data_IF_950651589140
#
_entry.id   IF_950651589140
#
_cell.length_a   1.000
_cell.length_b   1.000
_cell.length_c   1.000
_cell.angle_alpha   90.00
_cell.angle_beta   90.00
_cell.angle_gamma   90.00
#
_symmetry.space_group_name_H-M   'P 1'
#
loop_
_entity.id
_entity.type
_entity.pdbx_description
1 polymer ?
#
# COMPACT_ATOMS: atom_id res chain seq x y z
N UNK A 1 -7.08 10.51 12.17
CA UNK A 1 -8.63 11.38 11.69
C UNK A 1 -8.73 12.32 11.47
N UNK A 2 -8.40 13.00 10.19
CA UNK A 2 -8.44 13.91 9.15
C UNK A 2 -9.82 14.03 8.17
N UNK A 3 -9.58 14.93 7.37
CA UNK A 3 -11.06 15.09 6.23
C UNK A 3 -10.63 13.60 5.31
N UNK A 4 -11.32 13.26 4.40
CA UNK A 4 -11.19 12.69 3.56
C UNK A 4 -10.66 12.77 2.59
N UNK A 5 -9.47 12.29 1.33
CA UNK A 5 -8.96 12.88 0.28
C UNK A 5 -10.03 13.28 -0.26
N UNK A 6 -10.45 14.68 -1.37
CA UNK A 6 -11.64 14.71 -2.06
C UNK A 6 -11.31 13.96 -3.62
N UNK A 7 -10.38 13.26 -3.81
CA UNK A 7 -10.18 12.79 -5.35
C UNK A 7 -10.67 11.01 -4.82
N UNK A 8 -11.00 10.80 -3.63
CA UNK A 8 -10.88 9.70 -3.50
C UNK A 8 -11.80 8.89 -2.11
N UNK A 9 -13.19 10.14 -2.15
CA UNK A 9 -13.94 10.04 -0.91
C UNK A 9 -15.29 9.35 -1.24
N UNK A 10 -15.35 9.08 -2.47
CA UNK A 10 -16.44 7.97 -2.59
C UNK A 10 -15.98 6.12 -2.17
N UNK A 11 -14.65 5.86 -2.50
CA UNK A 11 -14.34 5.03 -1.72
C UNK A 11 -13.58 4.74 -0.60
N UNK A 12 -13.47 5.81 0.14
CA UNK A 12 -13.22 6.25 1.69
C UNK A 12 -13.98 5.77 2.33
N UNK A 13 -15.41 6.27 1.75
CA UNK A 13 -16.86 5.95 2.34
C UNK A 13 -17.50 4.97 2.33
N UNK A 14 -17.42 4.14 1.44
CA UNK A 14 -17.60 3.02 1.22
C UNK A 14 -16.84 2.08 2.01
N UNK A 15 -15.53 1.64 2.25
CA UNK A 15 -14.78 1.49 3.27
C UNK A 15 -15.58 1.37 4.78
N UNK A 16 -15.55 3.08 5.29
CA UNK A 16 -16.19 3.46 6.32
C UNK A 16 -16.97 2.67 6.37
N UNK A 17 -18.03 2.92 5.46
CA UNK A 17 -19.83 2.11 5.91
C UNK A 17 -19.11 0.48 6.02
N UNK A 18 -18.64 0.05 5.02
CA UNK A 18 -18.30 -1.69 5.55
C UNK A 18 -17.80 -2.04 7.06
N UNK A 19 -16.83 -1.06 7.83
CA UNK A 19 -16.66 -1.32 9.42
C UNK A 19 -17.00 -0.87 10.15
N UNK A 20 -18.09 0.33 9.57
CA UNK A 20 -18.86 0.73 10.57
C UNK A 20 -20.35 -0.53 10.22
N UNK A 21 -20.76 -0.67 9.51
CA UNK A 21 -21.87 -1.74 9.59
C UNK A 21 -21.38 -3.48 10.05
N UNK A 22 -20.21 -3.66 10.20
CA UNK A 22 -19.50 -4.63 11.19
C UNK A 22 -19.39 -4.50 12.24
N UNK A 23 -19.52 -3.26 13.03
CA UNK A 23 -19.46 -2.64 14.19
C UNK A 23 -21.10 -2.83 14.52
N UNK A 24 -21.73 -2.25 13.88
CA UNK A 24 -23.29 -2.38 14.18
C UNK A 24 -23.85 -3.65 14.81
N UNK A 25 -23.30 -5.11 13.23
CA UNK A 25 -23.96 -5.92 13.56
C UNK A 25 -23.06 -6.97 14.77
N UNK A 26 -21.65 -6.55 15.27
CA UNK A 26 -21.58 -7.35 16.02
C UNK A 26 -21.75 -6.61 17.75
N UNK A 27 -22.37 -5.03 18.04
CA UNK A 27 -22.65 -4.67 18.85
C UNK A 27 -24.78 -5.50 19.09
N UNK A 28 -24.85 -5.14 17.95
CA UNK A 28 -26.81 -5.65 17.60
C UNK A 28 -26.87 -7.24 17.85
N UNK A 29 -26.21 -7.99 17.24
CA UNK A 29 -26.40 -9.55 16.84
C UNK A 29 -25.37 -10.33 17.72
N UNK A 30 -24.26 -9.99 17.98
CA UNK A 30 -22.89 -10.66 18.37
C UNK A 30 -22.14 -11.31 17.03
N UNK A 31 -22.13 -10.83 15.79
CA UNK A 31 -21.85 -10.82 14.76
C UNK A 31 -20.06 -10.55 15.18
N UNK A 32 -20.05 -12.07 14.51
CA UNK A 32 -18.25 -12.42 15.03
C UNK A 32 -17.04 -11.08 13.57
N UNK A 33 -17.32 -10.07 13.11
CA UNK A 33 -16.56 -9.95 12.60
C UNK A 33 -15.40 -9.24 12.94
N UNK A 34 -14.28 -8.82 11.89
CA UNK A 34 -13.19 -7.73 12.86
C UNK A 34 -12.97 -7.17 11.49
N UNK A 35 -12.27 -6.14 11.20
CA UNK A 35 -11.83 -4.70 10.34
C UNK A 35 -10.23 -4.65 10.37
N UNK A 36 -9.65 -5.42 9.48
CA UNK A 36 -8.43 -4.94 9.35
C UNK A 36 -8.43 -3.59 7.81
N UNK A 37 -7.38 -2.86 8.68
CA UNK A 37 -6.85 -2.07 7.26
C UNK A 37 -5.76 -2.05 6.82
N UNK A 38 -5.24 -2.91 5.93
CA UNK A 38 -3.60 -2.41 4.93
C UNK A 38 -3.50 -1.13 4.46
N UNK A 39 -2.24 -1.42 4.68
CA UNK A 39 -1.63 0.14 3.61
C UNK A 39 -1.26 -0.53 2.44
N UNK A 40 -0.73 0.40 1.53
CA UNK A 40 -0.50 -0.40 -0.10
C UNK A 40 0.12 -1.96 -0.19
N UNK A 41 -0.65 -2.43 -0.53
CA UNK A 41 -0.20 -3.89 -1.09
C UNK A 41 0.40 -3.80 -2.25
N UNK A 42 1.46 -5.25 -1.80
CA UNK A 42 2.44 -5.60 -3.32
C UNK A 42 2.88 -6.95 -3.20
N UNK A 43 2.75 -8.06 -4.49
CA UNK A 43 3.40 -9.09 -4.33
C UNK A 43 2.90 -9.93 -5.06
N UNK A 44 3.04 -11.04 -5.68
CA UNK A 44 2.67 -12.06 -6.84
C UNK A 44 0.94 -11.89 -6.96
N UNK A 45 0.78 -11.63 -8.40
CA UNK A 45 -0.37 -12.04 -8.91
C UNK A 45 -1.13 -10.35 -8.71
N UNK A 46 -0.40 -9.19 -8.50
CA UNK A 46 -0.57 -7.64 -8.66
C UNK A 46 -0.92 -7.36 -10.34
N UNK A 47 -1.94 -5.88 -10.43
CA UNK A 47 -2.36 -6.07 -11.30
C UNK A 47 -1.43 -5.09 -12.30
N UNK A 48 -0.57 -5.52 -13.07
CA UNK A 48 0.38 -4.44 -13.87
C UNK A 48 -0.28 -3.48 -15.17
N UNK A 49 -1.70 -3.75 -15.51
CA UNK A 49 -2.22 -2.99 -16.52
C UNK A 49 -1.86 -2.04 -17.03
N UNK A 50 -1.29 -1.53 -17.86
CA UNK A 50 -0.91 -0.29 -18.15
C UNK A 50 -1.68 0.87 -17.77
N UNK A 51 -2.39 1.29 -17.40
CA UNK A 51 -3.02 2.51 -17.35
C UNK A 51 -4.10 1.96 -15.71
N UNK A 52 -4.06 0.93 -15.07
CA UNK A 52 -5.13 0.83 -14.18
C UNK A 52 -4.31 0.50 -12.62
N UNK A 53 -3.25 0.40 -13.20
CA UNK A 53 -2.07 -0.57 -12.11
C UNK A 53 -1.66 0.51 -10.98
N UNK A 54 -1.53 -0.09 -10.08
CA UNK A 54 -0.85 1.07 -8.90
C UNK A 54 0.71 1.44 -8.31
N UNK A 55 0.88 2.04 -8.34
CA UNK A 55 2.51 2.61 -8.48
C UNK A 55 3.32 1.62 -8.44
N UNK A 56 3.66 0.91 -7.53
CA UNK A 56 4.62 -0.20 -7.32
C UNK A 56 4.70 -1.11 -8.94
N UNK A 57 3.35 -1.65 -9.12
CA UNK A 57 3.07 -2.73 -10.22
C UNK A 57 3.37 -2.15 -11.23
N UNK A 58 3.17 -0.82 -11.46
CA UNK A 58 3.26 0.10 -12.66
C UNK A 58 4.79 0.21 -12.92
N UNK A 59 5.77 0.67 -12.10
CA UNK A 59 7.26 0.84 -11.91
C UNK A 59 7.71 0.01 -12.48
N UNK A 60 7.75 -1.70 -11.58
CA UNK A 60 8.05 -2.91 -12.02
C UNK A 60 8.33 -3.22 -13.29
N UNK A 61 6.84 -2.93 -14.03
CA UNK A 61 6.29 -3.20 -15.44
C UNK A 61 7.17 -2.36 -16.68
N UNK A 62 7.16 -0.85 -15.54
CA UNK A 62 7.58 -0.23 -16.66
C UNK A 62 8.97 -0.07 -17.35
N UNK A 63 9.78 -0.29 -15.78
CA UNK A 63 11.17 -0.33 -15.68
C UNK A 63 11.52 -1.69 -16.14
N UNK A 64 10.79 -2.76 -16.11
CA UNK A 64 11.34 -4.04 -16.66
C UNK A 64 11.00 -3.70 -18.37
N UNK A 65 10.15 -3.47 -18.90
CA UNK A 65 10.10 -3.08 -20.24
C UNK A 65 11.45 -2.34 -20.81
N UNK A 66 11.29 -1.53 -20.03
CA UNK A 66 12.53 -0.30 -20.38
C UNK A 66 14.43 -1.14 -20.35
N UNK A 67 14.38 -2.17 -19.50
CA UNK A 67 15.14 -2.54 -19.28
C UNK A 67 15.56 -3.81 -20.27
N UNK A 68 14.48 -4.42 -21.11
CA UNK A 68 14.31 -5.67 -21.96
C UNK A 68 14.00 -4.78 -23.55
N UNK A 69 14.23 -3.32 -23.57
CA UNK A 69 14.39 -3.11 -24.38
C UNK A 69 15.04 -2.66 -25.55
N UNK A 70 15.47 -3.48 -27.01
CA UNK A 70 16.70 -3.24 -27.82
C UNK A 70 17.56 -2.01 -27.48
N UNK A 71 18.56 -2.12 -27.55
CA UNK A 71 19.57 -1.00 -26.95
C UNK A 71 20.05 -0.17 -26.22
N UNK A 72 19.81 -1.21 -24.78
CA UNK A 72 19.77 -0.83 -23.63
C UNK A 72 21.47 -0.13 -23.48
N UNK A 73 21.14 1.12 -22.59
CA UNK A 73 22.27 2.04 -22.45
C UNK A 73 21.89 3.27 -21.89
N UNK A 74 22.88 4.26 -21.70
CA UNK A 74 23.20 5.50 -21.32
C UNK A 74 21.44 6.53 -21.79
N UNK A 75 20.76 5.87 -22.90
CA UNK A 75 19.96 7.01 -23.71
C UNK A 75 18.21 6.43 -23.18
N UNK A 76 18.22 5.15 -22.38
CA UNK A 76 16.53 4.90 -22.33
C UNK A 76 16.09 5.47 -21.00
N UNK A 77 15.38 6.44 -20.93
CA UNK A 77 14.70 6.56 -19.60
C UNK A 77 13.24 6.03 -19.58
N UNK A 78 13.12 6.34 -18.24
CA UNK A 78 11.90 5.90 -17.78
C UNK A 78 11.18 7.21 -16.82
N UNK A 79 9.92 7.56 -17.45
CA UNK A 79 9.24 9.12 -16.90
C UNK A 79 8.26 8.24 -15.79
N UNK A 80 8.74 8.99 -14.39
CA UNK A 80 7.98 9.21 -13.56
C UNK A 80 6.99 10.70 -13.08
N UNK A 81 5.90 10.22 -12.36
CA UNK A 81 5.40 11.20 -12.18
C UNK A 81 5.50 12.02 -11.14
N UNK A 82 5.33 13.49 -10.99
CA UNK A 82 5.53 14.00 -9.76
C UNK A 82 7.01 14.56 -9.80
N UNK A 83 7.06 15.28 -8.37
CA UNK A 83 8.74 14.72 -7.75
C UNK A 83 9.29 13.57 -7.23
N UNK A 84 9.12 13.05 -6.55
CA UNK A 84 9.06 11.47 -6.37
C UNK A 84 9.53 11.55 -4.71
N UNK A 85 9.11 12.81 -4.26
CA UNK A 85 9.12 13.23 -2.61
C UNK A 85 7.84 12.69 -1.41
N UNK A 86 6.75 12.19 -2.48
CA UNK A 86 5.81 11.53 -1.82
C UNK A 86 6.47 10.66 -0.89
N UNK A 87 5.65 10.27 0.50
CA UNK A 87 6.03 9.10 1.42
C UNK A 87 4.88 7.82 1.40
N UNK A 88 5.18 6.38 1.04
CA UNK A 88 4.54 5.49 0.65
C UNK A 88 4.80 4.50 2.20
N UNK A 89 4.32 3.90 2.75
CA UNK A 89 4.38 2.48 3.11
C UNK A 89 3.72 1.16 2.27
N UNK A 90 4.53 0.37 2.04
CA UNK A 90 3.68 -0.77 1.18
C UNK A 90 4.19 -2.37 2.25
N UNK A 91 3.50 -2.97 1.91
CA UNK A 91 3.15 -4.56 2.87
C UNK A 91 3.38 -5.90 1.69
N UNK A 92 4.07 -6.31 1.82
CA UNK A 92 3.82 -7.62 1.01
C UNK A 92 2.64 -8.71 1.32
N UNK A 93 2.10 -9.34 0.15
CA UNK A 93 0.75 -9.63 0.33
C UNK A 93 0.36 -10.66 1.00
N UNK A 94 1.15 -11.76 0.98
CA UNK A 94 1.89 -12.55 1.80
C UNK A 94 1.70 -12.57 3.53
N UNK A 95 2.46 -11.29 4.13
CA UNK A 95 2.68 -10.61 5.07
C UNK A 95 1.16 -9.91 5.87
N UNK A 96 -0.31 -9.87 4.83
CA UNK A 96 -1.08 -9.26 4.79
C UNK A 96 -1.95 -10.95 4.90
N UNK A 97 -1.81 -11.71 4.66
CA UNK A 97 -2.54 -13.26 4.80
C UNK A 97 -2.49 -13.56 5.87
N UNK A 98 -0.77 -13.48 6.84
CA UNK A 98 -0.58 -13.88 7.84
C UNK A 98 -1.25 -13.38 8.99
N UNK A 99 -1.19 -11.90 8.88
CA UNK A 99 -1.96 -10.61 9.08
C UNK A 99 -3.26 -11.09 9.78
N UNK A 100 -4.17 -11.63 8.21
CA UNK A 100 -5.37 -12.13 8.49
C UNK A 100 -5.77 -13.27 9.76
N UNK A 101 -5.19 -13.99 9.59
CA UNK A 101 -4.76 -15.54 10.32
C UNK A 101 -4.66 -15.25 12.06
N UNK A 102 -3.66 -14.27 12.28
CA UNK A 102 -3.23 -14.27 13.51
C UNK A 102 -4.70 -13.08 14.32
N UNK A 103 -4.63 -12.30 13.38
CA UNK A 103 -6.07 -11.18 13.77
C UNK A 103 -7.28 -12.77 14.48
N UNK A 104 -7.41 -13.10 13.57
CA UNK A 104 -8.56 -14.20 13.51
C UNK A 104 -8.66 -15.04 14.84
N UNK A 105 -7.37 -15.70 15.28
CA UNK A 105 -6.83 -16.31 16.01
C UNK A 105 -6.68 -15.39 17.52
N UNK A 106 -6.72 -14.27 17.40
CA UNK A 106 -5.62 -13.75 18.73
C UNK A 106 -6.54 -12.70 19.05
N UNK A 107 -7.59 -12.09 18.16
CA UNK A 107 -7.79 -10.73 18.49
C UNK A 107 -9.21 -11.14 18.35
N UNK A 108 -10.14 -10.64 19.71
CA UNK A 108 -11.43 -10.79 20.16
C UNK A 108 -11.94 -9.10 20.52
N UNK A 109 -12.17 -8.15 19.73
CA UNK A 109 -12.24 -6.91 20.34
C UNK A 109 -13.87 -7.27 21.24
N UNK A 110 -13.90 -6.75 22.10
CA UNK A 110 -15.52 -5.86 22.97
C UNK A 110 -16.14 -5.01 22.42
N UNK A 111 -17.59 -5.81 22.62
CA UNK A 111 -18.42 -4.80 21.96
C UNK A 111 -18.08 -2.80 21.81
N UNK A 112 -17.61 -2.13 22.93
CA UNK A 112 -17.29 -0.95 22.81
C UNK A 112 -15.91 -0.97 22.37
N UNK A 113 -15.13 -1.77 22.10
CA UNK A 113 -14.01 -1.48 21.60
C UNK A 113 -13.85 -1.46 20.18
N UNK A 114 -12.69 -0.76 19.87
CA UNK A 114 -11.85 -0.16 18.11
C UNK A 114 -12.29 -1.36 17.17
N UNK A 115 -13.04 -1.75 16.51
CA UNK A 115 -13.22 -3.09 15.87
C UNK A 115 -11.91 -2.87 14.63
N UNK A 116 -11.06 -2.48 14.48
CA UNK A 116 -10.37 -2.41 13.40
C UNK A 116 -8.98 -1.99 14.01
N UNK A 117 -7.86 -3.03 13.35
CA UNK A 117 -6.40 -2.24 13.32
C UNK A 117 -5.70 -2.40 11.85
N UNK A 118 -4.97 -2.21 12.50
CA UNK A 118 -4.09 -1.10 10.88
C UNK A 118 -3.20 -2.27 10.89
N UNK A 119 -3.05 -2.65 9.41
CA UNK A 119 -1.37 -3.59 9.12
C UNK A 119 -0.48 -3.63 8.39
N UNK A 120 0.25 -3.27 8.41
CA UNK A 120 1.62 -2.35 7.81
C UNK A 120 2.93 -2.66 8.01
N UNK A 121 3.88 -2.49 7.58
CA UNK A 121 5.20 -2.26 8.15
C UNK A 121 5.91 -1.23 9.44
N UNK A 122 4.61 0.28 9.02
CA UNK A 122 4.98 1.39 10.44
C UNK A 122 6.39 1.61 9.18
N UNK A 123 7.07 1.68 8.14
CA UNK A 123 7.98 2.38 7.51
C UNK A 123 7.31 2.87 6.28
N UNK A 124 7.56 3.87 6.42
CA UNK A 124 7.69 4.65 4.70
C UNK A 124 8.95 4.64 4.02
N UNK A 125 9.01 5.04 2.50
CA UNK A 125 10.10 5.45 1.70
C UNK A 125 9.54 6.26 0.22
N UNK A 126 10.46 7.12 0.36
CA UNK A 126 9.71 7.77 -1.17
C UNK A 126 9.77 7.34 -2.12
N UNK A 127 8.70 8.14 -3.01
CA UNK A 127 8.39 7.30 -4.09
C UNK A 127 9.53 7.49 -5.14
N UNK A 128 10.82 8.14 -5.18
CA UNK A 128 12.21 8.46 -5.21
C UNK A 128 12.99 6.94 -5.25
N UNK A 129 13.11 6.65 -3.63
CA UNK A 129 13.78 5.52 -3.36
C UNK A 129 13.13 4.34 -3.14
N UNK A 130 11.40 4.62 -3.88
CA UNK A 130 11.22 3.16 -4.74
C UNK A 130 11.40 2.89 -5.87
N UNK A 131 11.70 4.07 -6.66
CA UNK A 131 12.02 3.85 -8.41
C UNK A 131 12.97 3.37 -8.36
N UNK A 132 14.02 4.17 -7.70
CA UNK A 132 15.72 3.27 -7.87
C UNK A 132 15.85 1.78 -7.02
N UNK A 133 14.98 1.61 -6.10
CA UNK A 133 14.66 0.03 -5.87
C UNK A 133 14.05 -0.64 -6.84
N UNK A 134 13.13 -0.47 -7.73
CA UNK A 134 13.18 -1.10 -9.01
C UNK A 134 13.50 -1.24 -10.09
N UNK A 135 14.29 -0.13 -10.16
CA UNK A 135 15.34 0.01 -11.53
C UNK A 135 16.60 -1.31 -11.17
N UNK A 136 16.71 -0.77 -9.86
CA UNK A 136 18.34 -1.94 -9.56
C UNK A 136 17.33 -3.58 -9.33
N UNK A 137 16.71 -3.95 -8.96
CA UNK A 137 15.85 -5.06 -9.12
C UNK A 137 15.28 -5.48 -10.57
N UNK A 138 14.94 -4.38 -11.54
CA UNK A 138 15.03 -4.90 -12.87
C UNK A 138 15.94 -5.04 -13.63
N UNK A 139 17.02 -4.72 -13.08
CA UNK A 139 18.17 -4.53 -14.08
C UNK A 139 18.21 -3.00 -14.61
N UNK A 140 17.50 -2.17 -14.67
CA UNK A 140 17.51 -1.51 -15.65
C UNK A 140 18.63 -0.02 -15.19
N UNK A 141 19.41 -0.01 -16.41
CA UNK A 141 20.86 1.00 -16.08
C UNK A 141 20.45 2.85 -16.80
N UNK A 142 19.21 2.86 -17.01
CA UNK A 142 18.77 4.08 -17.81
C UNK A 142 18.67 5.26 -17.26
N UNK A 143 17.95 6.29 -17.22
CA UNK A 143 17.74 7.61 -16.08
C UNK A 143 16.22 7.60 -15.95
N UNK A 144 16.15 7.69 -14.72
CA UNK A 144 14.70 8.43 -14.25
C UNK A 144 14.13 9.59 -14.50
N UNK A 145 13.76 9.66 -15.09
CA UNK A 145 13.06 11.45 -15.60
C UNK A 145 11.61 11.42 -14.42
N UNK A 146 11.97 12.72 -13.75
CA UNK A 146 10.47 13.26 -12.82
C UNK A 146 10.03 13.99 -13.89
N UNK A 147 8.42 13.68 -14.11
CA UNK A 147 7.46 14.79 -14.71
C UNK A 147 6.99 15.16 -13.71
N UNK A 148 7.00 16.99 -13.23
CA UNK A 148 6.83 17.67 -12.15
C UNK A 148 5.54 18.38 -12.66
N UNK A 149 5.15 18.72 -13.92
CA UNK A 149 3.48 18.93 -13.88
C UNK A 149 2.57 17.88 -13.72
N UNK A 150 3.25 16.68 -13.29
CA UNK A 150 2.24 15.74 -12.91
C UNK A 150 1.83 15.99 -11.20
N UNK A 151 0.78 15.71 -10.68
CA UNK A 151 0.82 15.62 -9.31
C UNK A 151 1.11 14.83 -8.79
N UNK A 152 2.14 14.77 -7.43
CA UNK A 152 2.98 13.90 -6.24
C UNK A 152 1.65 13.08 -5.36
N UNK A 153 0.12 13.55 -5.47
CA UNK A 153 -0.56 13.05 -4.67
C UNK A 153 -0.26 13.39 -3.32
N UNK A 154 -1.10 12.83 -1.89
CA UNK A 154 -0.90 12.84 -0.63
C UNK A 154 0.92 12.96 -0.10
N UNK A 155 1.26 13.96 0.68
CA UNK A 155 2.35 13.86 0.70
C UNK A 155 3.41 12.25 1.63
N UNK A 156 2.43 12.54 2.61
CA UNK A 156 2.67 11.03 3.54
C UNK A 156 1.43 10.26 3.22
N UNK A 157 1.68 8.76 3.99
CA UNK A 157 0.34 7.41 4.51
C UNK A 157 1.04 6.81 4.52
N UNK A 158 0.97 6.73 6.12
CA UNK A 158 2.03 5.87 6.77
C UNK A 158 0.80 5.19 7.65
N UNK A 159 0.53 3.55 8.10
CA UNK A 159 -0.58 3.56 9.47
C UNK A 159 0.16 3.55 10.97
N UNK A 160 -0.25 3.93 11.74
CA UNK A 160 -0.04 3.36 13.13
C UNK A 160 -0.28 1.86 13.19
N UNK A 161 0.59 0.96 13.28
CA UNK A 161 0.76 -0.42 13.41
C UNK A 161 0.91 -0.12 14.97
N UNK A 162 1.20 0.39 15.85
CA UNK A 162 1.48 0.03 17.25
C UNK A 162 0.42 -1.19 17.83
N UNK A 163 -0.89 -1.27 17.47
CA UNK A 163 -1.75 -1.98 18.17
C UNK A 163 -1.61 -3.69 17.93
N UNK A 164 -1.67 -3.60 16.57
CA UNK A 164 -1.09 -4.98 16.00
C UNK A 164 -0.03 -5.45 16.60
N UNK A 165 1.15 -4.80 16.61
CA UNK A 165 2.75 -4.65 17.59
C UNK A 165 2.48 -4.92 18.86
N UNK A 166 1.39 -4.91 19.71
CA UNK A 166 1.09 -4.61 21.06
C UNK A 166 0.76 -6.52 20.88
N UNK A 167 -0.23 -6.64 19.74
CA UNK A 167 -0.86 -8.25 20.12
C UNK A 167 0.71 -9.16 19.63
N UNK A 168 1.41 -9.04 19.16
CA UNK A 168 3.04 -9.98 18.93
C UNK A 168 2.91 -10.05 16.91
N UNK A 169 2.29 -9.22 16.47
CA UNK A 169 2.66 -9.30 14.93
C UNK A 169 3.07 -8.06 14.53
N UNK A 170 3.97 -8.58 13.60
CA UNK A 170 4.71 -7.78 13.00
C UNK A 170 5.00 -8.49 11.50
N UNK A 171 4.88 -7.34 10.40
CA UNK A 171 5.28 -7.41 9.16
C UNK A 171 6.73 -8.37 8.91
N UNK A 172 6.92 -9.01 8.24
CA UNK A 172 8.44 -9.67 8.24
C UNK A 172 9.32 -9.94 6.83
N UNK A 173 8.40 -9.36 5.66
CA UNK A 173 8.64 -9.55 4.22
C UNK A 173 8.78 -7.78 4.03
N UNK A 174 10.64 -7.61 3.46
CA UNK A 174 11.04 -6.13 3.42
C UNK A 174 10.39 -5.58 1.65
#
# INVERSE_FOLDING_TARGET
TGALEPTNEWYAIAKITGLKLCAALRRQYGFDAISLMPTNLYGPGDNYHPTNSHVLPAMIRRFHEAAQAPGQGAGTSVSCWGMGTALREFLHVDDLGEACVFALERWQPGPDALQFLNVGTGMDLSIRELAEQVAAATGFRGTIQWDASKPDGTPKKQLDVSRLAALGWRARIP
#
